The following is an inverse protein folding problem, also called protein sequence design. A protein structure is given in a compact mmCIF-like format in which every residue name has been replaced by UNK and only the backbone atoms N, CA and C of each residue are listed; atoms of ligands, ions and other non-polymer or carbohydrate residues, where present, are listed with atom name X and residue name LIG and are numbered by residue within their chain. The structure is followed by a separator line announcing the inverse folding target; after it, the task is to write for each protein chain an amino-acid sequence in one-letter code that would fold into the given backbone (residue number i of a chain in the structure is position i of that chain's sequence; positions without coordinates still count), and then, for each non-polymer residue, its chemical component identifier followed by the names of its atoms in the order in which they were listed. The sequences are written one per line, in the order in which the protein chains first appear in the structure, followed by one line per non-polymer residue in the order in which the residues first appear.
data_IF_076674658744
#
_entry.id   IF_076674658744
#
_cell.length_a   1.000
_cell.length_b   1.000
_cell.length_c   1.000
_cell.angle_alpha   90.00
_cell.angle_beta   90.00
_cell.angle_gamma   90.00
#
_symmetry.space_group_name_H-M   'P 1'
#
loop_
_entity.id
_entity.type
_entity.pdbx_description
1 polymer ?
#
# COMPACT_ATOMS: atom_id res chain seq x y z
N UNK A 1 -35.28 26.99 -43.15
CA UNK A 1 -34.77 25.80 -42.87
C UNK A 1 -33.36 25.82 -43.17
N UNK A 2 -32.50 26.36 -41.93
CA UNK A 2 -31.33 25.88 -41.84
C UNK A 2 -30.94 24.78 -41.41
N UNK A 3 -30.52 23.36 -42.17
CA UNK A 3 -29.77 22.55 -41.92
C UNK A 3 -28.65 22.84 -40.69
N UNK A 4 -28.75 22.76 -39.81
CA UNK A 4 -27.32 21.80 -39.02
C UNK A 4 -26.82 20.68 -39.11
N UNK A 5 -26.02 20.72 -40.10
CA UNK A 5 -24.98 19.92 -40.08
C UNK A 5 -24.41 19.52 -38.86
N UNK A 6 -24.25 18.75 -37.92
CA UNK A 6 -23.65 17.51 -36.87
C UNK A 6 -22.05 17.43 -37.28
N UNK A 7 -21.39 18.77 -37.34
CA UNK A 7 -19.98 18.55 -37.47
C UNK A 7 -19.14 17.13 -36.06
N UNK A 8 -19.51 16.04 -36.66
CA UNK A 8 -18.83 14.75 -35.75
C UNK A 8 -17.36 15.12 -35.48
N UNK A 9 -16.93 15.28 -34.43
CA UNK A 9 -15.31 15.74 -34.36
C UNK A 9 -15.00 14.52 -34.35
N UNK A 10 -14.34 13.54 -35.08
CA UNK A 10 -13.46 12.54 -34.97
C UNK A 10 -12.18 13.38 -34.62
N UNK A 11 -12.03 13.05 -32.97
CA UNK A 11 -11.15 13.29 -32.39
C UNK A 11 -10.15 12.43 -32.74
N UNK A 12 -8.82 13.02 -33.91
CA UNK A 12 -7.55 12.13 -33.85
C UNK A 12 -6.56 12.48 -33.24
N UNK A 13 -6.80 11.84 -32.21
CA UNK A 13 -5.31 11.57 -31.25
C UNK A 13 -4.31 12.15 -32.21
N UNK A 14 -3.58 13.69 -31.30
CA UNK A 14 -2.60 14.19 -32.06
C UNK A 14 -1.31 13.41 -32.48
N UNK A 15 -0.94 13.41 -33.02
CA UNK A 15 0.31 12.46 -33.87
C UNK A 15 1.43 12.09 -32.82
N UNK A 16 1.37 13.12 -31.47
CA UNK A 16 2.42 13.19 -30.50
C UNK A 16 2.59 12.80 -29.35
N UNK A 17 0.81 12.16 -28.99
CA UNK A 17 -0.11 11.47 -27.89
C UNK A 17 0.01 9.72 -28.26
N UNK A 18 0.12 9.33 -27.09
CA UNK A 18 0.71 7.92 -26.76
C UNK A 18 -0.64 7.60 -26.11
N UNK A 19 -1.24 6.28 -25.98
CA UNK A 19 -2.31 5.86 -25.49
C UNK A 19 -1.92 5.36 -24.25
N UNK A 20 -2.81 5.61 -23.10
CA UNK A 20 -2.21 5.44 -22.09
C UNK A 20 -1.81 3.74 -21.37
N UNK A 21 -3.34 3.25 -22.06
CA UNK A 21 -2.62 1.46 -22.10
C UNK A 21 -2.07 1.01 -22.29
N UNK A 22 -1.36 1.41 -23.62
CA UNK A 22 0.27 0.94 -24.37
C UNK A 22 1.27 1.09 -24.00
N UNK A 23 1.32 2.30 -23.33
CA UNK A 23 2.69 2.89 -22.29
C UNK A 23 2.56 1.31 -21.26
N UNK A 24 1.03 1.53 -20.31
CA UNK A 24 1.41 0.66 -19.04
C UNK A 24 1.17 -0.73 -19.50
N UNK A 25 1.26 -1.43 -20.75
CA UNK A 25 1.34 -2.81 -21.22
C UNK A 25 2.64 -2.93 -21.34
N UNK A 26 3.15 -2.34 -21.75
CA UNK A 26 4.75 -2.34 -22.38
C UNK A 26 5.18 -1.99 -21.25
N UNK A 27 4.90 -0.92 -20.38
CA UNK A 27 5.52 -1.12 -18.68
C UNK A 27 5.59 -2.09 -17.68
N UNK A 28 4.51 -2.94 -17.97
CA UNK A 28 4.24 -4.29 -17.42
C UNK A 28 4.84 -5.34 -17.62
N UNK A 29 4.89 -5.48 -18.99
CA UNK A 29 6.06 -6.42 -20.33
C UNK A 29 7.81 -6.21 -19.32
N UNK A 30 7.95 -5.41 -20.06
CA UNK A 30 9.31 -4.57 -19.52
C UNK A 30 9.91 -5.19 -17.76
N UNK A 31 9.00 -4.70 -16.57
CA UNK A 31 9.21 -5.01 -15.15
C UNK A 31 8.90 -6.84 -15.49
N UNK A 32 8.53 -7.13 -15.80
CA UNK A 32 8.20 -8.71 -15.80
C UNK A 32 9.70 -9.32 -16.44
N UNK A 33 10.09 -8.65 -17.69
CA UNK A 33 11.31 -9.49 -18.31
C UNK A 33 12.14 -8.85 -17.68
N UNK A 34 12.62 -7.74 -17.26
CA UNK A 34 13.66 -6.88 -16.70
C UNK A 34 13.51 -6.79 -15.37
N UNK A 35 12.51 -6.74 -14.49
CA UNK A 35 12.31 -5.96 -13.20
C UNK A 35 12.51 -4.68 -13.53
N UNK A 36 11.86 -4.12 -12.43
CA UNK A 36 11.93 -2.04 -12.29
C UNK A 36 13.47 -1.65 -12.04
N UNK A 37 13.54 -1.27 -13.38
CA UNK A 37 14.82 -0.30 -12.94
C UNK A 37 14.64 1.57 -12.88
N UNK A 38 15.56 2.08 -12.54
CA UNK A 38 15.07 3.62 -12.00
C UNK A 38 15.33 4.84 -13.23
N UNK A 39 15.14 5.75 -13.33
CA UNK A 39 15.20 6.06 -14.85
C UNK A 39 16.76 7.25 -14.42
N UNK A 40 17.11 7.34 -13.42
CA UNK A 40 18.99 7.06 -13.33
C UNK A 40 19.45 6.64 -13.87
N UNK A 41 19.00 5.13 -13.79
CA UNK A 41 19.69 3.85 -14.37
C UNK A 41 20.09 3.70 -15.25
N UNK A 42 20.96 2.69 -16.23
CA UNK A 42 21.31 2.74 -17.35
C UNK A 42 20.22 1.56 -17.87
N UNK A 43 19.54 1.79 -19.41
CA UNK A 43 18.83 0.89 -19.57
C UNK A 43 17.21 1.05 -18.21
N UNK A 44 16.78 2.60 -18.26
CA UNK A 44 15.74 2.18 -16.96
C UNK A 44 14.25 1.64 -17.98
N UNK A 45 13.50 1.69 -17.34
CA UNK A 45 12.35 0.83 -17.48
C UNK A 45 11.73 1.98 -18.69
N UNK A 46 11.82 3.14 -17.98
CA UNK A 46 10.92 4.34 -19.06
C UNK A 46 11.94 4.13 -20.45
N UNK A 47 13.29 3.92 -20.71
CA UNK A 47 14.41 3.85 -22.09
C UNK A 47 13.52 2.87 -22.80
N UNK A 48 13.53 1.30 -22.07
CA UNK A 48 12.83 0.52 -22.93
C UNK A 48 11.37 0.62 -23.35
N UNK A 49 10.65 1.33 -22.47
CA UNK A 49 8.94 1.88 -22.49
C UNK A 49 9.07 2.55 -24.01
N UNK A 50 9.86 3.57 -23.82
CA UNK A 50 9.99 4.66 -24.90
C UNK A 50 10.30 3.62 -26.14
N UNK A 51 11.15 3.02 -26.02
CA UNK A 51 11.58 2.40 -27.87
C UNK A 51 10.79 1.69 -28.17
N UNK A 52 9.91 0.73 -27.36
CA UNK A 52 8.78 -0.04 -27.18
C UNK A 52 7.69 0.74 -28.18
N UNK A 53 7.06 1.67 -27.32
CA UNK A 53 5.88 2.63 -27.94
C UNK A 53 6.20 3.52 -28.93
N UNK A 54 7.46 3.75 -29.05
CA UNK A 54 8.13 4.63 -30.73
C UNK A 54 8.33 3.87 -31.55
N UNK A 55 8.75 2.32 -31.63
CA UNK A 55 8.47 1.55 -32.59
C UNK A 55 7.39 1.09 -32.64
N UNK A 56 6.22 1.23 -32.50
CA UNK A 56 4.64 0.54 -32.35
C UNK A 56 4.54 -0.67 -31.96
N UNK A 57 5.36 -1.26 -31.42
CA UNK A 57 5.38 -2.66 -30.81
C UNK A 57 4.02 -3.20 -30.39
N UNK A 58 3.68 -3.97 -30.52
CA UNK A 58 2.51 -4.76 -30.33
C UNK A 58 2.50 -5.10 -28.47
N UNK A 59 2.05 -4.86 -27.70
CA UNK A 59 2.17 -5.58 -25.94
C UNK A 59 1.34 -6.66 -25.85
N UNK A 60 2.19 -7.22 -24.79
CA UNK A 60 1.41 -8.98 -24.80
C UNK A 60 0.44 -8.72 -24.36
N UNK A 61 -0.52 -9.62 -24.59
CA UNK A 61 -2.14 -9.67 -23.70
C UNK A 61 -2.09 -9.74 -22.23
N UNK A 62 -0.82 -9.69 -21.67
CA UNK A 62 -0.84 -10.08 -20.32
C UNK A 62 -0.70 -8.55 -19.73
N UNK A 63 0.23 -8.00 -20.55
CA UNK A 63 0.63 -6.57 -20.39
C UNK A 63 -0.70 -5.63 -20.82
N UNK A 64 -1.79 -6.09 -21.70
CA UNK A 64 -2.66 -5.53 -21.54
C UNK A 64 -3.83 -5.31 -20.09
N UNK A 65 -3.66 -6.97 -20.22
CA UNK A 65 -4.96 -7.06 -18.43
C UNK A 65 -4.11 -6.10 -17.87
N UNK A 66 -2.95 -6.26 -17.43
CA UNK A 66 -2.25 -5.81 -16.29
C UNK A 66 -2.74 -4.42 -16.59
N UNK A 67 -2.58 -3.36 -17.57
CA UNK A 67 -2.36 -2.23 -17.73
C UNK A 67 -3.92 -1.94 -17.49
N UNK A 68 -4.83 -2.58 -17.61
CA UNK A 68 -6.46 -2.31 -17.52
C UNK A 68 -6.28 -2.29 -15.87
N UNK A 69 -6.08 -3.35 -15.41
CA UNK A 69 -6.26 -3.56 -13.91
C UNK A 69 -5.42 -1.86 -13.22
N UNK A 70 -4.92 -1.69 -13.58
CA UNK A 70 -3.94 -0.60 -12.93
C UNK A 70 -4.20 0.73 -13.27
N UNK A 71 -5.18 0.63 -14.69
CA UNK A 71 -5.67 2.41 -15.36
C UNK A 71 -7.25 1.66 -14.16
N UNK A 72 -7.78 0.68 -13.79
CA UNK A 72 -9.09 0.77 -12.62
C UNK A 72 -8.71 1.35 -11.57
N UNK A 73 -7.59 0.75 -10.91
CA UNK A 73 -7.01 1.07 -9.70
C UNK A 73 -6.79 2.36 -9.80
N UNK A 74 -6.04 3.03 -10.40
CA UNK A 74 -6.12 4.56 -10.75
C UNK A 74 -7.22 5.49 -10.29
N UNK A 75 -8.81 5.11 -11.36
CA UNK A 75 -9.80 5.37 -11.11
C UNK A 75 -10.32 5.52 -10.04
N UNK A 76 -10.22 4.13 -9.04
CA UNK A 76 -10.68 3.97 -7.99
C UNK A 76 -10.15 4.88 -6.69
N UNK A 77 -8.80 5.51 -6.65
CA UNK A 77 -8.24 6.20 -5.91
C UNK A 77 -8.49 7.28 -6.30
N UNK A 78 -8.54 8.27 -7.36
CA UNK A 78 -9.27 9.00 -7.92
C UNK A 78 -11.23 8.96 -7.21
N UNK A 79 -11.87 8.62 -7.08
CA UNK A 79 -13.16 8.35 -6.57
C UNK A 79 -12.90 7.92 -5.15
N UNK A 80 -12.04 7.78 -4.38
CA UNK A 80 -12.04 8.16 -3.30
C UNK A 80 -11.35 9.06 -2.77
N UNK A 81 -10.54 9.66 -3.45
CA UNK A 81 -10.11 11.15 -3.39
C UNK A 81 -11.23 12.03 -3.44
N UNK A 82 -11.81 12.01 -4.48
CA UNK A 82 -13.01 12.81 -4.95
C UNK A 82 -14.45 12.74 -3.73
N UNK A 83 -14.35 11.56 -3.09
CA UNK A 83 -16.10 10.99 -2.27
C UNK A 83 -14.86 11.28 -0.79
N UNK A 84 -13.81 11.87 -0.42
CA UNK A 84 -12.72 12.43 0.76
C UNK A 84 -12.59 10.81 1.90
N UNK A 85 -13.15 9.58 1.09
CA UNK A 85 -12.54 8.72 1.86
C UNK A 85 -11.55 7.79 2.21
N UNK A 86 -10.83 8.82 1.62
CA UNK A 86 -9.18 8.20 1.92
C UNK A 86 -8.79 10.11 1.97
N UNK A 87 -8.00 10.12 2.88
CA UNK A 87 -6.70 10.98 2.86
C UNK A 87 -5.98 11.34 1.16
N UNK A 88 -5.57 12.83 0.91
CA UNK A 88 -5.30 13.13 -0.07
C UNK A 88 -3.52 12.47 0.24
N UNK A 89 -2.89 12.64 1.79
CA UNK A 89 -1.52 12.11 1.68
C UNK A 89 -1.57 10.34 1.71
N UNK A 90 -2.62 9.68 1.98
CA UNK A 90 -2.58 8.42 1.59
C UNK A 90 -2.02 8.13 0.13
N UNK A 91 -2.35 8.79 -0.68
CA UNK A 91 -1.89 8.48 -2.12
C UNK A 91 -0.97 9.06 -2.27
N UNK A 92 0.59 8.13 -3.40
CA UNK A 92 1.50 8.63 -3.62
C UNK A 92 1.22 10.01 -4.75
N UNK A 93 2.46 10.90 -5.05
CA UNK A 93 2.40 12.07 -5.49
C UNK A 93 2.35 11.53 -6.92
N UNK A 94 3.16 10.49 -7.39
CA UNK A 94 3.15 9.76 -8.63
C UNK A 94 2.11 9.32 -8.80
N UNK A 95 0.97 8.88 -8.12
CA UNK A 95 -0.49 8.16 -8.48
C UNK A 95 -1.10 9.58 -9.10
N UNK A 96 -1.35 10.56 -8.24
CA UNK A 96 -2.41 11.73 -8.07
C UNK A 96 -1.65 12.46 -9.40
N UNK A 97 0.01 12.30 -10.00
CA UNK A 97 0.04 13.13 -10.70
C UNK A 97 -0.34 12.18 -12.29
N UNK A 98 -0.65 10.99 -12.08
CA UNK A 98 -1.22 10.30 -12.94
C UNK A 98 -2.73 10.01 -13.59
N UNK A 99 -3.44 10.14 -12.63
CA UNK A 99 -4.58 10.60 -12.14
C UNK A 99 -5.34 11.09 -13.80
N UNK A 100 -5.11 12.35 -14.02
CA UNK A 100 -5.38 13.10 -15.49
C UNK A 100 -5.42 12.33 -16.46
N UNK A 101 -4.13 11.91 -16.51
CA UNK A 101 -3.37 10.79 -17.54
C UNK A 101 -4.49 9.50 -18.05
N UNK A 102 -4.41 8.83 -17.14
CA UNK A 102 -5.43 7.59 -16.85
C UNK A 102 -6.77 8.17 -17.48
N UNK A 103 -7.18 9.40 -17.10
CA UNK A 103 -8.55 9.91 -17.42
C UNK A 103 -8.87 9.88 -18.84
N UNK A 104 -7.80 10.75 -19.08
CA UNK A 104 -7.42 11.27 -20.58
C UNK A 104 -7.66 10.16 -21.37
N UNK A 105 -7.24 9.29 -21.49
CA UNK A 105 -6.29 7.98 -21.97
C UNK A 105 -5.35 8.20 -23.06
N UNK A 106 -4.90 9.62 -22.82
CA UNK A 106 -3.44 9.55 -23.64
C UNK A 106 -2.78 10.25 -22.95
N UNK A 107 -1.22 10.13 -23.20
CA UNK A 107 0.04 11.14 -22.78
C UNK A 107 1.32 11.37 -23.62
N UNK A 108 1.96 12.39 -23.30
CA UNK A 108 2.89 12.96 -24.10
C UNK A 108 3.97 12.09 -23.59
N UNK A 109 5.29 11.90 -24.86
CA UNK A 109 6.06 11.48 -24.60
C UNK A 109 7.01 11.65 -22.76
N UNK A 110 7.15 12.98 -22.30
CA UNK A 110 7.64 13.69 -20.92
C UNK A 110 6.92 12.81 -20.36
N UNK A 111 5.70 12.43 -20.13
CA UNK A 111 5.17 11.62 -19.00
C UNK A 111 5.01 9.91 -18.83
N UNK A 112 5.65 9.39 -19.73
CA UNK A 112 6.36 8.17 -20.08
C UNK A 112 6.76 7.08 -18.86
N UNK A 113 7.58 8.07 -18.11
CA UNK A 113 8.84 7.42 -17.06
C UNK A 113 7.94 7.38 -15.52
N UNK A 114 6.62 8.38 -15.64
CA UNK A 114 5.86 8.36 -14.76
C UNK A 114 4.81 7.27 -14.46
N UNK A 115 4.13 7.05 -15.89
CA UNK A 115 3.53 6.00 -16.72
C UNK A 115 4.18 4.59 -16.00
N UNK A 116 5.03 4.59 -16.70
CA UNK A 116 6.46 3.22 -16.55
C UNK A 116 6.13 2.58 -15.00
N UNK A 117 6.10 3.62 -13.60
CA UNK A 117 5.95 3.25 -12.92
C UNK A 117 4.61 2.82 -11.89
N UNK A 118 3.87 3.01 -12.09
CA UNK A 118 2.23 2.37 -12.05
C UNK A 118 1.97 0.95 -11.66
N UNK A 119 2.70 -0.03 -13.18
CA UNK A 119 1.94 -1.11 -12.55
C UNK A 119 3.06 -1.81 -11.58
N UNK A 120 4.56 -1.17 -10.98
CA UNK A 120 4.90 -1.38 -9.56
C UNK A 120 4.46 -0.79 -8.33
N UNK A 121 3.36 0.68 -8.81
CA UNK A 121 3.25 0.67 -7.98
C UNK A 121 1.87 -0.05 -7.32
N UNK A 122 1.02 -0.36 -8.17
CA UNK A 122 -0.28 -1.35 -8.29
C UNK A 122 0.22 -2.68 -7.60
N UNK A 123 1.22 -3.24 -8.22
CA UNK A 123 1.78 -4.20 -7.22
C UNK A 123 1.81 -4.09 -5.97
N UNK A 124 2.89 -3.38 -5.32
CA UNK A 124 2.60 -3.00 -3.76
C UNK A 124 1.91 -2.80 -3.15
N UNK A 125 0.83 -1.99 -3.54
CA UNK A 125 -0.18 -1.68 -3.40
C UNK A 125 -1.39 -2.96 -3.00
N UNK A 126 -1.04 -3.52 -3.73
CA UNK A 126 -2.06 -5.08 -3.74
C UNK A 126 -1.40 -6.16 -2.82
N UNK A 127 -0.14 -6.03 -2.73
CA UNK A 127 0.81 -6.74 -1.92
C UNK A 127 0.83 -6.28 -0.77
N UNK A 128 0.61 -5.25 -0.43
CA UNK A 128 0.33 -4.15 1.26
C UNK A 128 -1.26 -4.69 1.58
N UNK A 129 -2.41 -4.54 0.58
CA UNK A 129 -3.35 -4.81 1.05
C UNK A 129 -3.30 -6.52 1.04
N UNK A 130 -3.05 -7.15 0.67
CA UNK A 130 -2.74 -8.39 1.24
C UNK A 130 -2.63 -8.75 2.51
N UNK A 131 -1.34 -8.45 2.48
CA UNK A 131 -0.64 -8.35 4.10
C UNK A 131 -1.26 -7.89 4.95
N UNK A 132 -2.17 -6.48 5.34
CA UNK A 132 -3.01 -5.81 6.10
C UNK A 132 -4.10 -7.00 6.27
N UNK A 133 -4.73 -7.66 5.29
CA UNK A 133 -6.52 -8.08 5.30
C UNK A 133 -6.19 -9.60 6.38
N UNK A 134 -4.90 -10.34 5.87
CA UNK A 134 -4.19 -11.03 6.44
C UNK A 134 -4.19 -11.12 7.64
N UNK A 135 -3.19 -10.42 8.10
CA UNK A 135 -3.05 -9.62 9.27
C UNK A 135 -4.70 -9.32 9.90
N UNK A 136 -5.61 -8.47 9.52
CA UNK A 136 -6.86 -8.16 9.97
C UNK A 136 -7.53 -9.83 10.63
N UNK A 137 -7.17 -11.12 9.63
CA UNK A 137 -8.25 -11.94 9.47
C UNK A 137 -7.17 -12.55 11.02
N UNK A 138 -6.47 -13.22 11.28
CA UNK A 138 -5.41 -13.11 11.81
C UNK A 138 -5.82 -12.44 13.12
N UNK A 139 -5.67 -11.53 13.78
CA UNK A 139 -6.25 -10.33 14.26
C UNK A 139 -7.55 -10.61 14.99
N UNK A 140 -8.53 -11.02 14.28
CA UNK A 140 -10.08 -11.79 14.66
C UNK A 140 -10.15 -12.36 15.46
N UNK A 141 -9.03 -13.21 15.65
CA UNK A 141 -9.34 -14.70 16.56
C UNK A 141 -8.60 -14.58 17.93
N UNK A 142 -8.02 -13.31 18.25
CA UNK A 142 -7.33 -12.81 19.41
C UNK A 142 -8.47 -12.97 20.25
N UNK A 143 -8.40 -12.85 21.42
CA UNK A 143 -9.21 -13.54 22.51
C UNK A 143 -8.72 -12.66 23.87
N UNK A 144 -8.99 -12.58 25.23
CA UNK A 144 -8.76 -12.01 26.43
C UNK A 144 -8.06 -13.00 27.15
N UNK A 145 -6.61 -12.93 27.67
CA UNK A 145 -5.69 -13.57 28.09
C UNK A 145 -5.62 -13.39 29.50
N UNK A 146 -5.97 -13.95 30.68
CA UNK A 146 -5.59 -13.60 32.28
C UNK A 146 -7.16 -12.84 32.73
N UNK A 147 -6.89 -12.50 34.11
CA UNK A 147 -8.18 -11.97 34.62
C UNK A 147 -7.23 -10.03 34.84
N UNK A 148 -7.89 -9.24 34.94
CA UNK A 148 -7.72 -7.69 35.24
C UNK A 148 -6.68 -7.86 36.78
N UNK A 149 -5.32 -7.70 36.76
CA UNK A 149 -4.79 -7.43 37.81
C UNK A 149 -3.76 -8.52 38.14
N UNK A 150 -4.14 -10.27 37.01
CA UNK A 150 -3.31 -11.05 37.33
C UNK A 150 -2.04 -11.12 36.82
N UNK A 151 -0.50 -11.24 37.08
CA UNK A 151 0.83 -11.48 36.37
C UNK A 151 0.36 -12.58 35.63
N UNK A 152 0.46 -12.48 33.95
CA UNK A 152 0.56 -13.53 33.37
C UNK A 152 2.16 -13.53 32.69
N UNK A 153 2.38 -14.90 32.54
CA UNK A 153 3.65 -15.16 31.65
C UNK A 153 3.20 -15.86 30.37
N UNK A 154 3.65 -14.73 29.04
CA UNK A 154 3.12 -14.97 27.65
C UNK A 154 4.70 -15.35 26.51
N UNK A 155 4.47 -16.00 26.30
CA UNK A 155 5.74 -16.66 25.00
C UNK A 155 5.04 -15.95 23.63
N UNK A 156 5.57 -14.69 23.49
CA UNK A 156 5.68 -13.63 22.00
C UNK A 156 5.83 -14.53 20.67
N UNK A 157 5.35 -14.15 19.83
CA UNK A 157 6.02 -14.72 18.45
C UNK A 157 6.16 -13.09 17.88
N UNK A 158 5.76 -11.57 18.43
CA UNK A 158 5.99 -10.74 17.80
C UNK A 158 5.91 -10.15 18.20
N UNK A 159 6.43 -8.52 18.43
CA UNK A 159 6.85 -7.60 19.22
C UNK A 159 6.31 -6.52 18.13
N UNK A 160 6.01 -5.25 17.98
CA UNK A 160 5.66 -4.26 16.95
C UNK A 160 5.64 -3.02 17.66
N UNK A 161 6.48 -1.88 17.83
CA UNK A 161 6.38 -0.80 18.04
C UNK A 161 5.75 -0.22 16.64
N UNK A 162 4.61 0.31 17.52
CA UNK A 162 3.15 0.75 16.61
C UNK A 162 3.44 2.48 16.92
N UNK A 163 3.64 3.02 17.98
CA UNK A 163 3.71 4.51 18.03
C UNK A 163 4.64 5.03 19.28
N UNK A 164 5.18 6.01 18.74
CA UNK A 164 6.02 6.73 20.18
C UNK A 164 5.49 8.11 20.33
N UNK A 165 5.19 9.03 21.37
CA UNK A 165 5.11 10.05 21.54
C UNK A 165 5.66 10.45 22.89
N UNK A 166 6.30 12.02 23.02
CA UNK A 166 6.77 12.68 23.72
C UNK A 166 5.18 13.39 24.78
N UNK A 167 5.38 13.16 26.22
CA UNK A 167 4.46 14.09 26.65
C UNK A 167 5.24 14.14 28.51
N UNK A 168 4.83 14.86 29.07
CA UNK A 168 5.60 15.91 30.27
C UNK A 168 6.52 14.87 31.43
N UNK A 169 6.31 13.50 31.44
CA UNK A 169 6.89 12.38 31.92
C UNK A 169 8.45 11.30 31.16
N UNK A 170 8.09 11.86 29.79
CA UNK A 170 8.62 11.30 29.14
C UNK A 170 8.34 10.94 27.56
N UNK A 171 9.09 9.77 27.39
CA UNK A 171 8.79 9.21 26.15
C UNK A 171 7.65 8.00 26.63
N UNK A 172 6.48 7.61 25.49
CA UNK A 172 6.00 6.79 25.97
C UNK A 172 6.03 6.02 24.89
N UNK A 173 6.09 4.87 24.68
CA UNK A 173 6.35 3.66 23.54
C UNK A 173 5.24 2.79 23.53
N UNK A 174 4.23 2.66 22.08
CA UNK A 174 2.95 1.99 22.49
C UNK A 174 3.34 0.15 21.71
N UNK A 175 3.19 -0.85 22.38
CA UNK A 175 3.86 -1.97 21.64
C UNK A 175 2.69 -2.97 21.13
N UNK A 176 2.42 -3.60 20.32
CA UNK A 176 1.64 -4.59 19.93
C UNK A 176 2.73 -5.82 19.86
N UNK A 177 2.24 -6.89 21.25
CA UNK A 177 2.58 -8.06 21.19
C UNK A 177 1.43 -9.20 20.72
N UNK A 178 1.68 -10.27 19.64
CA UNK A 178 1.11 -11.52 19.53
C UNK A 178 1.77 -12.80 20.14
N UNK A 179 1.17 -13.42 20.98
CA UNK A 179 1.62 -14.63 21.49
C UNK A 179 1.36 -15.72 20.28
N UNK A 180 2.03 -17.26 20.76
CA UNK A 180 1.60 -18.37 20.09
C UNK A 180 0.56 -18.56 19.50
N UNK A 181 -0.64 -18.08 20.04
CA UNK A 181 -1.74 -18.29 20.16
C UNK A 181 -2.99 -17.61 19.27
N UNK A 182 -2.10 -16.41 19.00
CA UNK A 182 -2.46 -15.76 17.92
C UNK A 182 -3.44 -13.88 18.96
N UNK A 183 -3.36 -14.40 20.49
CA UNK A 183 -3.78 -12.98 21.14
C UNK A 183 -3.02 -11.96 20.71
N UNK A 184 -3.49 -10.75 21.07
CA UNK A 184 -2.70 -9.24 20.90
C UNK A 184 -3.03 -8.73 22.47
N UNK A 185 -2.07 -8.37 22.98
CA UNK A 185 -1.85 -8.04 23.81
C UNK A 185 -1.31 -6.03 23.32
N UNK A 186 -1.69 -5.46 24.52
CA UNK A 186 -0.97 -3.98 24.22
C UNK A 186 -0.68 -3.76 25.42
N UNK A 187 1.03 -2.85 25.14
CA UNK A 187 1.92 -2.42 26.04
C UNK A 187 2.54 -1.19 25.96
N UNK A 188 1.60 0.10 27.07
CA UNK A 188 2.38 1.09 27.26
C UNK A 188 3.55 1.28 27.80
N UNK A 189 5.01 1.31 27.32
CA UNK A 189 5.75 1.26 28.21
C UNK A 189 6.66 2.58 27.88
N UNK A 190 7.11 2.97 28.93
CA UNK A 190 7.99 4.25 29.64
C UNK A 190 9.49 4.10 28.82
N UNK A 191 10.04 2.79 28.70
CA UNK A 191 11.44 2.66 27.67
C UNK A 191 11.12 2.40 26.25
N UNK A 192 12.15 2.00 25.81
CA UNK A 192 12.09 0.76 24.52
C UNK A 192 12.64 -0.16 24.80
N UNK A 193 11.84 -1.13 23.93
CA UNK A 193 12.25 -2.52 24.25
C UNK A 193 12.99 -2.80 22.67
N UNK A 194 14.17 -3.41 22.76
CA UNK A 194 14.83 -4.03 21.61
C UNK A 194 14.03 -5.47 21.70
N UNK A 195 13.40 -6.29 21.98
CA UNK A 195 12.65 -7.41 21.68
C UNK A 195 11.93 -7.47 20.62
N UNK A 196 11.70 -8.53 19.80
CA UNK A 196 11.15 -8.57 18.38
C UNK A 196 10.27 -9.66 18.18
N UNK A 197 10.44 -10.33 19.03
CA UNK A 197 9.45 -11.60 19.60
C UNK A 197 10.26 -12.52 19.38
N UNK A 198 9.56 -13.79 19.70
CA UNK A 198 10.48 -15.39 20.19
C UNK A 198 10.67 -15.20 21.61
N UNK A 199 10.39 -14.23 22.62
CA UNK A 199 10.79 -14.12 24.37
C UNK A 199 9.70 -14.44 24.94
N UNK A 200 9.91 -14.59 26.19
CA UNK A 200 8.72 -15.31 27.10
C UNK A 200 8.77 -13.86 28.06
N UNK A 201 7.57 -12.92 28.29
CA UNK A 201 7.27 -12.24 28.80
C UNK A 201 6.37 -11.81 29.95
N UNK A 202 6.63 -11.29 31.05
CA UNK A 202 5.92 -11.38 32.26
C UNK A 202 5.19 -10.36 32.32
N UNK A 203 4.03 -10.10 32.50
CA UNK A 203 3.13 -8.50 32.25
C UNK A 203 2.17 -8.94 33.64
N UNK A 204 1.50 -8.03 33.85
CA UNK A 204 0.27 -7.61 34.89
C UNK A 204 -0.75 -7.11 33.80
N UNK A 205 -1.53 -7.94 33.83
CA UNK A 205 -3.04 -7.65 32.70
C UNK A 205 -3.63 -6.48 33.81
N UNK A 206 -3.62 -5.25 33.05
CA UNK A 206 -4.18 -3.82 32.90
C UNK A 206 -5.40 -4.11 33.14
N UNK A 207 -6.08 -4.08 31.74
CA UNK A 207 -7.66 -4.23 31.39
C UNK A 207 -7.90 -4.57 29.86
N UNK A 208 -8.87 -5.51 29.95
CA UNK A 208 -9.13 -6.07 28.49
C UNK A 208 -9.87 -4.46 27.86
N UNK A 209 -9.51 -4.51 26.63
CA UNK A 209 -10.19 -3.51 25.94
C UNK A 209 -10.45 -4.22 23.71
N UNK A 210 -11.06 -3.74 23.30
CA UNK A 210 -11.39 -3.97 22.01
C UNK A 210 -11.45 -2.96 21.30
N UNK A 211 -10.46 -2.78 19.84
CA UNK A 211 -10.37 -2.33 18.93
C UNK A 211 -11.17 -2.66 17.14
N UNK A 212 -11.63 -2.41 16.35
CA UNK A 212 -12.28 -2.51 15.22
C UNK A 212 -12.93 -4.65 15.69
N UNK A 213 -13.59 -4.50 16.65
CA UNK A 213 -14.00 -6.17 16.54
C UNK A 213 -13.11 -7.30 17.26
N UNK A 214 -11.54 -6.22 17.16
CA UNK A 214 -10.43 -6.97 18.27
C UNK A 214 -10.43 -7.20 19.47
N UNK A 215 -10.94 -8.28 20.17
CA UNK A 215 -10.49 -8.15 21.37
C UNK A 215 -8.56 -8.40 21.88
N UNK A 216 -8.17 -7.42 22.59
CA UNK A 216 -7.08 -7.33 23.21
C UNK A 216 -7.06 -6.66 24.82
N UNK A 217 -5.95 -7.57 24.94
CA UNK A 217 -5.49 -7.52 26.54
C UNK A 217 -4.55 -6.25 26.90
N UNK A 218 -5.08 -5.62 27.46
CA UNK A 218 -3.98 -3.87 28.00
C UNK A 218 -3.26 -4.37 29.08
N UNK A 219 -1.70 -4.59 28.79
CA UNK A 219 -0.55 -5.45 29.99
C UNK A 219 0.19 -4.17 30.32
N UNK A 220 0.50 -4.17 31.24
CA UNK A 220 2.03 -3.29 32.52
C UNK A 220 2.82 -4.15 32.82
N UNK A 221 3.68 -3.33 33.67
CA UNK A 221 5.03 -3.97 34.12
C UNK A 221 5.70 -5.05 33.75
N UNK A 222 5.92 -5.37 31.87
CA UNK A 222 6.27 -5.98 31.14
C UNK A 222 7.69 -6.30 31.75
N UNK A 223 8.40 -7.59 31.63
CA UNK A 223 9.93 -7.64 32.03
C UNK A 223 9.77 -8.78 30.84
N UNK A 224 11.05 -8.93 30.27
CA UNK A 224 11.02 -9.81 29.26
C UNK A 224 11.80 -11.20 30.16
N UNK A 225 11.68 -12.59 30.12
CA UNK A 225 12.24 -13.61 31.03
C UNK A 225 13.91 -13.79 30.33
N UNK A 226 14.70 -13.77 30.68
CA UNK A 226 16.08 -13.95 29.94
C UNK A 226 16.13 -15.17 29.54
#
# INVERSE_FOLDING_TARGET
TMDCTETVWTSRSPTWMYEVQNILAHASDVIREFGYRRSDEPNSTKEFVLDRVTAHETPSESGLREADEVMAWVREQDALLSAGDIDWNAVSDIVKNCIPLVLSGYAKMSHVGRLAYLPLAHQRYVERKACETAQQTADKHSEYVGEVGERITVKTETIHLLASWDNQWGVTYLYKLVDVDGNIFIWYASRPCSATGGETIKATVKDHGERNGVKQTIVTRCSIAA
#
